data_IF_973069985678
#
_entry.id   IF_973069985678
#
_cell.length_a   1.000
_cell.length_b   1.000
_cell.length_c   1.000
_cell.angle_alpha   90.00
_cell.angle_beta   90.00
_cell.angle_gamma   90.00
#
_symmetry.space_group_name_H-M   'P 1'
#
loop_
_entity.id
_entity.type
_entity.pdbx_description
1 polymer ?
#
# COMPACT_ATOMS: atom_id res chain seq x y z
N UNK A 1 62.21 -21.02 48.34
CA UNK A 1 61.47 -21.35 47.12
C UNK A 1 59.91 -20.07 47.38
N UNK A 2 60.03 -19.51 46.57
CA UNK A 2 58.98 -18.59 46.83
C UNK A 2 57.82 -18.75 45.13
N UNK A 3 56.82 -19.21 46.28
CA UNK A 3 55.65 -19.04 44.90
C UNK A 3 54.62 -18.28 44.95
N UNK A 4 54.51 -18.00 43.79
CA UNK A 4 53.67 -16.68 43.44
C UNK A 4 52.34 -17.32 42.82
N UNK A 5 51.24 -16.59 43.45
CA UNK A 5 50.26 -16.89 42.70
C UNK A 5 49.89 -16.28 42.08
N UNK A 6 48.98 -16.47 40.76
CA UNK A 6 48.43 -15.87 39.50
C UNK A 6 47.79 -15.62 39.87
N UNK A 7 46.47 -14.73 40.01
CA UNK A 7 45.20 -14.11 40.04
C UNK A 7 44.41 -13.92 38.72
N UNK A 8 44.05 -15.04 38.01
CA UNK A 8 43.44 -14.75 36.85
C UNK A 8 42.06 -14.14 37.13
N UNK A 9 42.27 -12.53 36.51
CA UNK A 9 40.93 -11.96 36.81
C UNK A 9 40.44 -11.89 35.72
N UNK A 10 39.03 -12.29 36.06
CA UNK A 10 37.81 -12.93 35.01
C UNK A 10 36.77 -11.40 34.51
N UNK A 11 37.36 -11.12 33.47
CA UNK A 11 36.14 -9.89 33.13
C UNK A 11 35.03 -10.94 32.31
N UNK A 12 34.35 -10.32 32.71
CA UNK A 12 32.68 -10.38 32.69
C UNK A 12 31.88 -9.33 31.72
N UNK A 13 32.68 -9.60 30.22
CA UNK A 13 31.49 -8.79 29.62
C UNK A 13 30.19 -8.98 29.84
N UNK A 14 29.27 -8.00 30.12
CA UNK A 14 27.88 -7.75 30.18
C UNK A 14 27.57 -7.37 28.62
N UNK A 15 27.29 -8.26 27.69
CA UNK A 15 26.53 -7.29 26.90
C UNK A 15 25.46 -6.99 26.96
N UNK A 16 25.09 -5.61 26.98
CA UNK A 16 23.78 -4.77 26.77
C UNK A 16 23.50 -5.21 25.44
N UNK A 17 22.36 -6.02 25.31
CA UNK A 17 21.33 -5.90 23.82
C UNK A 17 20.95 -4.94 24.61
N UNK A 18 20.66 -3.96 23.83
CA UNK A 18 20.05 -2.60 23.35
C UNK A 18 18.13 -3.23 22.98
N UNK A 19 17.03 -2.89 23.62
CA UNK A 19 16.18 -2.60 23.00
C UNK A 19 16.58 -2.29 22.06
N UNK A 20 15.86 -3.41 20.59
CA UNK A 20 15.66 -3.04 19.03
C UNK A 20 14.47 -2.25 19.29
N UNK A 21 14.75 -0.82 18.42
CA UNK A 21 13.70 -0.14 17.82
C UNK A 21 13.06 -0.81 16.90
N UNK A 22 11.71 -1.19 17.46
CA UNK A 22 10.88 -2.06 17.14
C UNK A 22 9.82 -0.43 16.89
N UNK A 23 10.04 -0.19 15.47
CA UNK A 23 9.21 0.72 14.97
C UNK A 23 8.21 0.45 15.00
N UNK A 24 7.20 0.63 16.22
CA UNK A 24 5.74 0.68 16.31
C UNK A 24 4.89 1.30 15.15
N UNK A 25 4.87 0.22 14.04
CA UNK A 25 4.13 1.21 13.04
C UNK A 25 2.99 1.26 13.61
N UNK A 26 2.14 2.57 12.90
CA UNK A 26 0.77 3.16 13.76
C UNK A 26 -0.20 2.15 13.05
N UNK A 27 -1.10 1.71 13.90
CA UNK A 27 -1.93 0.13 13.64
C UNK A 27 -3.11 1.26 12.74
N UNK A 28 -2.99 0.77 11.36
CA UNK A 28 -3.75 1.21 10.62
C UNK A 28 -5.30 0.54 10.51
N UNK A 29 -6.27 1.80 10.61
CA UNK A 29 -7.20 1.29 10.80
C UNK A 29 -8.33 0.55 9.92
N UNK A 30 -7.58 0.35 8.89
CA UNK A 30 -7.69 -0.45 7.78
C UNK A 30 -7.30 -1.94 7.66
N UNK A 31 -8.39 -3.17 7.44
CA UNK A 31 -8.14 -4.19 7.33
C UNK A 31 -6.57 -4.81 6.54
N UNK A 32 -6.18 -5.23 6.96
CA UNK A 32 -4.82 -5.84 5.82
C UNK A 32 -5.22 -7.11 4.74
N UNK A 33 -4.98 -7.14 3.76
CA UNK A 33 -5.03 -8.19 2.73
C UNK A 33 -3.59 -8.23 1.48
N UNK A 34 -4.13 -9.10 0.99
CA UNK A 34 -3.29 -9.51 -0.48
C UNK A 34 -4.03 -8.80 -1.82
N UNK A 35 -3.50 -8.23 -2.24
CA UNK A 35 -3.78 -8.00 -4.05
C UNK A 35 -2.55 -9.03 -5.07
N UNK A 36 -3.15 -9.98 -5.72
CA UNK A 36 -2.33 -10.60 -7.05
C UNK A 36 -3.00 -10.07 -8.15
N UNK A 37 -1.77 -9.38 -8.98
CA UNK A 37 -2.09 -9.29 -10.05
C UNK A 37 -1.39 -10.22 -11.02
N UNK A 38 -2.41 -11.13 -11.81
CA UNK A 38 -2.09 -11.86 -13.66
C UNK A 38 -1.74 -11.16 -14.14
N UNK A 39 -0.14 -11.12 -14.54
CA UNK A 39 0.49 -10.50 -16.18
C UNK A 39 1.10 -11.37 -17.00
N UNK A 40 1.52 -10.68 -17.84
CA UNK A 40 2.24 -11.55 -19.14
C UNK A 40 3.43 -12.13 -18.56
N UNK A 41 3.95 -11.37 -17.57
CA UNK A 41 5.54 -12.07 -16.98
C UNK A 41 5.16 -12.64 -15.73
N UNK A 42 3.93 -12.77 -15.38
CA UNK A 42 3.68 -13.66 -13.84
C UNK A 42 2.85 -12.75 -12.94
N UNK A 43 2.45 -13.73 -11.95
CA UNK A 43 2.08 -13.00 -10.72
C UNK A 43 2.42 -11.90 -9.97
N UNK A 44 2.46 -10.80 -9.94
CA UNK A 44 2.68 -9.69 -9.13
C UNK A 44 1.81 -9.64 -7.72
N UNK A 45 2.34 -9.29 -6.60
CA UNK A 45 1.56 -9.36 -4.93
C UNK A 45 1.91 -7.98 -4.34
N UNK A 46 0.94 -7.37 -4.10
CA UNK A 46 1.20 -6.21 -3.62
C UNK A 46 0.45 -6.52 -2.28
N UNK A 47 0.87 -5.79 -1.23
CA UNK A 47 0.10 -6.16 0.85
C UNK A 47 -0.88 -4.41 0.09
N UNK A 48 -2.06 -4.68 0.40
CA UNK A 48 -2.79 -3.76 0.81
C UNK A 48 -3.85 -3.51 2.05
N UNK A 49 -3.96 -2.35 1.74
CA UNK A 49 -4.92 -1.85 2.63
C UNK A 49 -6.59 -2.15 2.20
N UNK A 50 -7.79 -2.59 2.78
CA UNK A 50 -8.79 -2.69 1.92
C UNK A 50 -9.69 -1.79 3.03
N UNK A 51 -10.20 -1.13 2.26
CA UNK A 51 -11.38 0.15 2.25
C UNK A 51 -12.69 -0.28 1.66
N UNK A 52 -13.56 -1.34 2.09
CA UNK A 52 -15.08 -1.90 2.19
C UNK A 52 -16.24 -0.85 2.33
N UNK A 53 -15.75 -0.46 3.29
CA UNK A 53 -16.99 0.21 4.10
C UNK A 53 -16.80 2.00 2.92
N UNK A 54 -18.03 2.51 3.58
CA UNK A 54 -18.17 4.01 3.42
C UNK A 54 -17.02 5.04 3.70
N UNK A 55 -16.99 4.78 5.20
CA UNK A 55 -15.94 6.00 5.88
C UNK A 55 -14.47 5.62 5.62
N UNK A 56 -13.98 4.50 5.07
CA UNK A 56 -12.75 3.59 4.71
C UNK A 56 -12.45 4.36 3.48
N UNK A 57 -13.57 4.38 2.44
CA UNK A 57 -13.21 4.35 1.05
C UNK A 57 -13.48 6.05 1.28
N UNK A 58 -13.80 6.98 1.88
CA UNK A 58 -14.12 7.92 1.77
C UNK A 58 -12.56 8.98 2.83
N UNK A 59 -12.36 8.54 3.46
CA UNK A 59 -10.61 8.45 4.11
C UNK A 59 -9.46 7.49 3.24
N UNK A 60 -9.28 7.20 2.63
CA UNK A 60 -8.27 6.27 1.56
C UNK A 60 -6.88 6.63 1.79
N UNK A 61 -6.12 6.89 1.28
CA UNK A 61 -4.76 7.97 1.54
C UNK A 61 -4.70 8.58 1.77
N UNK A 62 -5.69 9.04 2.20
CA UNK A 62 -5.48 10.90 3.07
C UNK A 62 -4.14 11.05 4.53
N UNK A 63 -3.65 11.83 4.59
CA UNK A 63 -2.88 12.15 5.33
C UNK A 63 -1.34 11.61 5.11
N UNK A 64 -1.53 10.62 4.51
CA UNK A 64 -0.21 9.32 4.24
C UNK A 64 1.07 10.33 3.65
N UNK A 65 2.11 10.14 4.51
CA UNK A 65 3.19 11.27 3.95
C UNK A 65 3.78 10.11 3.07
N UNK A 66 4.14 8.24 2.72
CA UNK A 66 4.86 7.13 1.92
C UNK A 66 3.80 6.49 2.02
N UNK A 67 3.73 5.49 0.79
CA UNK A 67 3.75 4.32 1.15
C UNK A 67 4.71 3.29 0.43
N UNK A 68 4.66 2.16 0.91
CA UNK A 68 5.79 1.22 0.46
C UNK A 68 5.57 1.03 -0.99
N UNK A 69 6.89 0.30 -1.88
CA UNK A 69 6.71 0.45 -3.09
C UNK A 69 5.99 -0.71 -3.35
N UNK A 70 5.71 -1.98 -2.87
CA UNK A 70 4.49 -3.15 -2.94
C UNK A 70 3.45 -2.95 -2.46
N UNK A 71 2.88 -1.63 -1.66
CA UNK A 71 1.99 -1.27 -0.95
C UNK A 71 0.90 -0.49 -1.54
N UNK A 72 -0.49 -0.39 -0.96
CA UNK A 72 -1.59 -0.29 -1.70
C UNK A 72 -2.76 -0.16 -1.25
N UNK A 73 -3.85 0.54 -1.31
CA UNK A 73 -4.81 0.35 -1.37
C UNK A 73 -6.10 -0.11 -1.90
N UNK A 74 -6.42 -0.94 -1.66
CA UNK A 74 -7.93 -1.32 -2.56
C UNK A 74 -9.24 -1.02 -2.36
N UNK A 75 -10.04 -0.77 -2.97
CA UNK A 75 -11.53 0.04 -2.94
C UNK A 75 -12.57 -0.74 -3.52
N UNK A 76 -13.48 -1.42 -2.39
CA UNK A 76 -14.11 -2.34 -2.80
C UNK A 76 -15.70 -1.39 -2.70
N UNK A 77 -16.34 -1.93 -3.43
CA UNK A 77 -17.77 -1.19 -3.78
C UNK A 77 -18.85 -2.49 -3.91
N UNK A 78 -19.83 -2.49 -3.38
CA UNK A 78 -21.30 -3.80 -2.85
C UNK A 78 -21.85 -3.45 -4.68
N UNK A 79 -21.59 -2.61 -4.96
CA UNK A 79 -22.56 -2.67 -6.74
C UNK A 79 -21.54 -1.63 -7.42
N UNK A 80 -21.87 -2.34 -8.72
CA UNK A 80 -20.84 -1.29 -9.97
C UNK A 80 -21.10 0.21 -9.91
N UNK A 81 -20.02 1.28 -9.87
CA UNK A 81 -20.03 2.38 -9.63
C UNK A 81 -19.53 3.36 -10.83
N UNK A 82 -19.49 4.07 -11.38
CA UNK A 82 -19.04 5.13 -12.60
C UNK A 82 -18.11 6.23 -11.87
N UNK A 83 -18.25 6.59 -10.07
CA UNK A 83 -18.21 7.70 -9.36
C UNK A 83 -16.14 7.94 -9.83
N UNK A 84 -15.72 9.01 -9.77
CA UNK A 84 -14.29 9.67 -9.93
C UNK A 84 -13.78 9.20 -8.75
N UNK A 85 -12.53 9.38 -8.31
CA UNK A 85 -11.54 9.75 -7.09
C UNK A 85 -10.92 11.01 -7.15
N UNK A 86 -10.58 11.40 -5.92
CA UNK A 86 -10.04 12.66 -5.98
C UNK A 86 -8.68 12.97 -5.06
N UNK A 87 -7.51 13.51 -4.60
CA UNK A 87 -7.03 13.58 -3.96
C UNK A 87 -6.40 14.98 -2.99
N UNK A 88 -7.69 14.74 -2.90
CA UNK A 88 -8.38 16.04 -0.85
C UNK A 88 -7.17 15.54 -0.34
N UNK A 89 -6.39 16.12 0.60
CA UNK A 89 -5.48 15.26 1.45
C UNK A 89 -4.72 14.46 1.51
N UNK A 90 -4.35 14.10 0.45
CA UNK A 90 -3.53 13.07 -0.19
C UNK A 90 -2.13 13.49 -0.42
N UNK A 91 -1.37 13.41 -0.20
CA UNK A 91 0.15 14.26 -0.02
C UNK A 91 1.14 13.62 -1.23
N UNK A 92 1.00 12.73 -1.51
CA UNK A 92 1.64 11.66 -2.23
C UNK A 92 1.28 11.35 -3.41
N UNK A 93 1.62 11.11 -4.26
CA UNK A 93 1.39 11.44 -6.04
C UNK A 93 0.97 9.67 -6.06
N UNK A 94 -0.13 9.20 -6.75
CA UNK A 94 -0.53 8.08 -6.91
C UNK A 94 -1.08 7.67 -7.93
N UNK A 95 -0.68 6.06 -8.60
CA UNK A 95 -1.66 5.73 -9.71
C UNK A 95 -2.60 4.77 -8.98
N UNK A 96 -3.85 4.64 -10.16
CA UNK A 96 -5.02 3.99 -9.49
C UNK A 96 -5.70 3.20 -10.96
N UNK A 97 -5.81 1.95 -10.46
CA UNK A 97 -6.33 1.02 -11.42
C UNK A 97 -7.68 0.58 -11.14
N UNK A 98 -8.58 0.74 -11.65
CA UNK A 98 -10.11 0.54 -11.72
C UNK A 98 -10.37 -1.08 -12.30
N UNK A 99 -10.99 -1.88 -11.68
CA UNK A 99 -11.80 -2.85 -12.11
C UNK A 99 -12.80 -3.51 -11.82
N UNK A 100 -13.16 -4.51 -12.89
CA UNK A 100 -14.78 -4.80 -13.09
C UNK A 100 -14.87 -6.04 -12.00
N UNK A 101 -15.83 -7.00 -12.07
CA UNK A 101 -16.50 -7.87 -11.14
C UNK A 101 -15.41 -8.71 -11.36
N UNK A 102 -15.37 -9.44 -12.48
CA UNK A 102 -14.19 -10.31 -12.85
C UNK A 102 -13.03 -10.14 -12.73
N UNK A 103 -12.52 -8.98 -11.79
CA UNK A 103 -11.04 -8.99 -11.63
C UNK A 103 -10.35 -8.01 -12.76
N UNK A 104 -11.24 -7.79 -14.38
CA UNK A 104 -9.99 -7.33 -14.51
C UNK A 104 -10.04 -6.04 -14.59
N UNK A 105 -8.83 -5.18 -14.75
CA UNK A 105 -8.66 -3.96 -15.10
C UNK A 105 -9.18 -3.27 -16.05
N UNK A 106 -9.92 -2.16 -16.07
CA UNK A 106 -10.26 -1.69 -17.21
C UNK A 106 -9.70 0.08 -17.63
N UNK A 107 -9.43 0.57 -16.83
CA UNK A 107 -8.38 1.55 -16.79
C UNK A 107 -7.80 1.66 -15.86
N UNK A 108 -6.10 2.55 -16.12
CA UNK A 108 -5.52 2.99 -15.22
C UNK A 108 -4.64 4.59 -15.23
N UNK A 109 -5.22 5.57 -14.14
CA UNK A 109 -4.72 6.86 -14.04
C UNK A 109 -3.88 7.24 -13.07
N UNK A 110 -2.82 7.82 -13.07
CA UNK A 110 -1.99 8.97 -12.90
C UNK A 110 -2.88 10.20 -11.82
N UNK A 111 -2.88 10.36 -10.88
CA UNK A 111 -2.75 11.05 -10.02
C UNK A 111 -2.35 11.81 -9.42
N UNK A 112 -2.55 13.09 -9.17
CA UNK A 112 -1.63 14.78 -8.68
C UNK A 112 -2.00 15.17 -6.91
N UNK A 113 -1.16 15.24 -5.97
CA UNK A 113 -1.71 15.56 -4.83
C UNK A 113 -2.55 17.06 -5.15
N UNK A 114 -3.51 17.33 -4.51
CA UNK A 114 -4.20 18.29 -5.07
C UNK A 114 -3.37 19.46 -4.14
N UNK A 115 -3.41 20.89 -4.76
CA UNK A 115 -2.79 21.76 -4.11
C UNK A 115 -3.57 22.90 -3.74
N UNK A 116 -4.59 23.04 -4.47
CA UNK A 116 -6.14 24.26 -3.95
C UNK A 116 -7.23 23.48 -4.64
N UNK A 117 -8.31 23.93 -3.73
CA UNK A 117 -10.07 24.01 -3.89
C UNK A 117 -10.76 24.64 -5.28
N UNK A 118 -10.95 23.75 -5.36
CA UNK A 118 -11.41 22.51 -5.77
C UNK A 118 -11.01 21.60 -6.22
N UNK A 119 -10.59 20.29 -5.79
CA UNK A 119 -9.09 19.53 -6.19
C UNK A 119 -10.03 18.68 -7.67
N UNK A 120 -9.26 18.24 -8.42
CA UNK A 120 -9.75 17.88 -9.62
C UNK A 120 -10.47 16.33 -9.04
N UNK A 121 -11.30 15.76 -10.16
CA UNK A 121 -11.98 14.51 -9.83
C UNK A 121 -11.02 13.66 -10.96
N UNK A 122 -10.77 12.65 -10.93
CA UNK A 122 -10.45 11.49 -11.81
C UNK A 122 -11.41 10.60 -12.12
N UNK A 123 -11.90 10.97 -13.31
CA UNK A 123 -13.08 9.58 -13.90
C UNK A 123 -12.21 8.65 -14.34
N UNK A 124 -12.91 7.28 -14.11
CA UNK A 124 -12.15 6.56 -15.10
C UNK A 124 -12.77 6.34 -16.07
N UNK A 125 -14.00 6.73 -16.60
CA UNK A 125 -15.15 7.30 -18.11
C UNK A 125 -15.59 5.64 -18.13
N UNK A 126 -15.51 4.69 -16.90
CA UNK A 126 -16.03 2.97 -17.07
C UNK A 126 -16.53 2.82 -15.77
N UNK A 127 -17.85 2.28 -16.04
CA UNK A 127 -18.41 0.95 -14.62
C UNK A 127 -17.40 0.24 -14.06
N UNK A 128 -17.12 0.03 -12.58
CA UNK A 128 -16.53 -0.84 -12.09
C UNK A 128 -16.78 -1.06 -10.67
N UNK A 129 -15.67 -2.01 -10.49
CA UNK A 129 -16.52 -2.60 -8.82
C UNK A 129 -15.14 -2.72 -7.73
N UNK A 130 -14.21 -2.49 -8.04
CA UNK A 130 -13.06 -2.30 -7.55
C UNK A 130 -12.54 -0.71 -7.70
N UNK A 131 -11.24 -0.68 -7.25
CA UNK A 131 -9.82 0.37 -7.67
C UNK A 131 -8.93 0.24 -6.61
N UNK A 132 -7.47 0.00 -7.17
CA UNK A 132 -6.44 0.00 -6.70
C UNK A 132 -5.47 0.98 -6.49
N UNK A 133 -4.97 1.45 -5.55
CA UNK A 133 -4.10 3.00 -5.44
C UNK A 133 -2.81 2.51 -5.17
N UNK A 134 -1.79 2.82 -5.12
CA UNK A 134 -0.45 2.73 -5.19
C UNK A 134 0.78 3.91 -5.80
N UNK A 135 1.74 3.85 -5.41
CA UNK A 135 3.01 4.87 -5.36
C UNK A 135 2.44 4.84 -7.42
N UNK A 136 2.52 6.21 -7.85
CA UNK A 136 2.85 6.58 -9.03
C UNK A 136 3.55 6.10 -9.95
N UNK A 137 3.08 5.49 -11.11
CA UNK A 137 4.19 4.82 -11.80
C UNK A 137 4.18 3.35 -11.50
N UNK A 138 3.97 2.69 -10.05
CA UNK A 138 4.36 1.43 -10.09
C UNK A 138 3.34 0.56 -10.57
N UNK A 139 2.42 0.46 -11.42
CA UNK A 139 1.91 -0.06 -12.62
C UNK A 139 3.09 -0.57 -13.13
N UNK A 140 3.41 0.74 -14.42
CA UNK A 140 4.41 0.26 -15.03
C UNK A 140 5.67 -0.23 -14.89
N UNK A 141 6.47 -0.08 -13.51
CA UNK A 141 7.12 -0.94 -13.09
C UNK A 141 7.42 -1.97 -12.89
N UNK A 142 5.87 -2.81 -12.72
CA UNK A 142 5.51 -4.31 -12.32
C UNK A 142 4.93 -4.54 -13.37
N UNK A 143 4.96 -3.95 -14.54
CA UNK A 143 4.41 -4.59 -15.93
C UNK A 143 3.10 -4.70 -15.91
N UNK A 144 2.02 -3.86 -14.85
CA UNK A 144 0.68 -4.19 -15.08
C UNK A 144 -0.08 -3.43 -15.96
N UNK A 145 -0.85 -3.76 -17.07
CA UNK A 145 -1.56 -3.34 -17.45
C UNK A 145 -3.06 -3.10 -17.45
N UNK A 146 -3.60 -2.56 -18.40
CA UNK A 146 -5.17 -2.90 -19.08
C UNK A 146 -5.64 -4.04 -19.29
N UNK A 147 -6.24 -5.20 -18.84
CA UNK A 147 -6.49 -6.36 -19.07
C UNK A 147 -5.94 -7.26 -18.49
N UNK A 148 -5.23 -7.23 -17.60
CA UNK A 148 -4.70 -8.01 -16.65
C UNK A 148 -5.73 -8.36 -15.33
N UNK A 149 -5.52 -9.34 -14.66
CA UNK A 149 -6.71 -9.56 -13.71
C UNK A 149 -6.18 -9.76 -12.60
N UNK A 150 -7.11 -8.59 -11.54
CA UNK A 150 -6.56 -8.90 -10.23
C UNK A 150 -7.25 -9.46 -9.10
N UNK A 151 -6.39 -10.02 -8.25
CA UNK A 151 -7.87 -10.66 -7.28
C UNK A 151 -7.15 -10.46 -5.73
N UNK A 152 -8.11 -9.95 -5.15
CA UNK A 152 -7.67 -9.57 -3.55
C UNK A 152 -8.43 -10.33 -2.91
N UNK A 153 -7.30 -10.80 -1.97
CA UNK A 153 -7.64 -11.54 -0.33
C UNK A 153 -7.50 -10.64 0.97
N UNK A 154 -8.33 -11.24 1.77
CA UNK A 154 -8.27 -10.73 3.22
C UNK A 154 -7.28 -11.32 3.59
#
# INVERSE_FOLDING_TARGET
MKTRAIAILLVLATACSGPGDEEEEAESPFRKGTAIVETDAGAVLLRVEIADDPEAREQGLMGRESLGEDAGMVFVFFDETSGGFWMKDTLIPLSIAFFGQDGRILKILDMEPCEEDPCPIYEPGVAYRGAIEVNQGAFDRLGIEVGDEIRVSP
#
